data_IF_526637259244
#
_entry.id   IF_526637259244
#
_cell.length_a   1.000
_cell.length_b   1.000
_cell.length_c   1.000
_cell.angle_alpha   90.00
_cell.angle_beta   90.00
_cell.angle_gamma   90.00
#
_symmetry.space_group_name_H-M   'P 1'
#
loop_
_entity.id
_entity.type
_entity.pdbx_description
1 polymer ?
#
# COMPACT_ATOMS: atom_id res chain seq x y z
N UNK A 1 -5.97 4.71 32.61
CA UNK A 1 -6.57 3.87 31.47
C UNK A 1 -6.79 5.02 30.16
N UNK A 2 -6.53 4.86 29.65
CA UNK A 2 -5.50 3.91 28.55
C UNK A 2 -4.34 4.56 27.97
N UNK A 3 -3.36 3.64 27.78
CA UNK A 3 -2.51 4.32 26.88
C UNK A 3 -2.99 4.05 25.55
N UNK A 4 -2.66 4.96 24.65
CA UNK A 4 -3.17 5.08 23.21
C UNK A 4 -1.67 4.39 22.22
N UNK A 5 -2.16 2.63 22.51
CA UNK A 5 -1.98 2.22 21.32
C UNK A 5 -1.94 2.40 20.20
N UNK A 6 -1.98 3.56 19.90
CA UNK A 6 -1.55 3.99 18.47
C UNK A 6 0.09 3.85 18.34
N UNK A 7 0.84 2.54 18.49
CA UNK A 7 1.77 2.23 18.17
C UNK A 7 1.67 2.82 16.87
N UNK A 8 3.06 3.84 16.28
CA UNK A 8 2.82 4.32 14.87
C UNK A 8 3.15 3.13 13.89
N UNK A 9 1.91 2.65 13.14
CA UNK A 9 1.29 1.68 12.15
C UNK A 9 2.20 1.96 11.05
N UNK A 10 3.77 1.57 10.85
CA UNK A 10 4.80 1.79 9.90
C UNK A 10 4.65 1.34 9.26
N UNK A 11 4.03 1.28 8.02
CA UNK A 11 3.28 0.85 6.56
C UNK A 11 4.50 1.21 6.06
N UNK A 12 5.06 0.41 4.55
CA UNK A 12 6.38 0.77 4.11
C UNK A 12 5.95 0.35 2.83
N UNK A 13 6.60 0.51 1.55
CA UNK A 13 7.11 -0.04 0.55
C UNK A 13 8.94 -0.40 0.02
N UNK A 14 8.90 -1.44 -0.48
CA UNK A 14 10.37 -1.71 -0.90
C UNK A 14 10.86 -1.01 -2.48
N UNK A 15 11.71 -0.34 -2.49
CA UNK A 15 12.19 0.48 -3.49
C UNK A 15 13.06 -0.07 -4.24
N UNK A 16 14.04 -0.38 -3.06
CA UNK A 16 15.34 -1.15 -4.06
C UNK A 16 15.20 -2.76 -3.91
N UNK A 17 16.07 -2.88 -4.77
CA UNK A 17 16.06 -4.63 -4.57
C UNK A 17 16.77 -5.19 -3.81
N UNK A 18 17.07 -6.20 -2.40
CA UNK A 18 18.11 -6.61 -2.18
C UNK A 18 18.31 -8.27 -2.89
N UNK A 19 19.47 -8.53 -2.59
CA UNK A 19 19.45 -10.04 -3.05
C UNK A 19 19.03 -11.41 -2.00
N UNK A 20 18.71 -10.70 -1.07
CA UNK A 20 18.61 -11.93 0.14
C UNK A 20 16.91 -11.14 0.60
N UNK A 21 17.15 -10.15 0.50
CA UNK A 21 15.24 -9.65 1.16
C UNK A 21 14.31 -9.55 0.36
N UNK A 22 13.30 -8.95 0.85
CA UNK A 22 11.77 -8.46 0.09
C UNK A 22 12.25 -8.00 -1.58
N UNK A 23 11.14 -8.35 -2.22
CA UNK A 23 11.29 -7.86 -3.41
C UNK A 23 10.82 -6.57 -3.49
N UNK A 24 11.59 -5.61 -4.71
CA UNK A 24 10.82 -4.34 -5.03
C UNK A 24 9.30 -4.24 -5.56
N UNK A 25 8.75 -3.35 -4.84
CA UNK A 25 7.42 -2.90 -4.48
C UNK A 25 6.28 -3.86 -3.86
N UNK A 26 6.77 -4.48 -2.90
CA UNK A 26 6.72 -5.41 -1.83
C UNK A 26 5.96 -4.36 -0.76
N UNK A 27 4.89 -4.50 -0.16
CA UNK A 27 4.30 -3.56 0.58
C UNK A 27 4.26 -4.19 2.42
N UNK A 28 4.24 -3.89 3.39
CA UNK A 28 4.72 -4.70 4.56
C UNK A 28 4.78 -3.56 5.75
N UNK A 29 4.31 -3.91 7.10
CA UNK A 29 4.32 -3.34 8.14
C UNK A 29 5.00 -3.55 8.56
N UNK A 30 6.12 -2.44 9.48
CA UNK A 30 7.83 -2.53 9.95
C UNK A 30 6.81 -2.97 11.96
N UNK A 31 7.40 -4.40 12.38
CA UNK A 31 6.91 -4.62 13.61
C UNK A 31 8.08 -3.41 14.30
N UNK A 32 9.15 -3.83 14.16
CA UNK A 32 10.73 -3.48 14.74
C UNK A 32 11.43 -2.35 13.88
N UNK A 33 12.45 -1.83 14.32
CA UNK A 33 13.75 -1.40 13.58
C UNK A 33 15.15 -2.37 14.72
N UNK A 34 15.53 -3.19 14.12
CA UNK A 34 17.07 -3.84 14.88
C UNK A 34 17.87 -2.76 14.77
N UNK A 35 18.92 -2.95 15.98
CA UNK A 35 19.87 -1.91 16.03
C UNK A 35 21.21 -1.52 14.97
N UNK A 36 20.82 -2.47 13.98
CA UNK A 36 21.60 -2.16 12.64
C UNK A 36 20.62 -1.77 11.47
N UNK A 37 19.56 -1.17 11.82
CA UNK A 37 18.58 0.13 11.06
C UNK A 37 18.02 -0.99 9.68
N UNK A 38 17.47 -2.55 9.83
CA UNK A 38 16.77 -3.29 9.53
C UNK A 38 15.46 -3.11 9.94
N UNK A 39 14.63 -3.08 9.22
CA UNK A 39 12.68 -3.05 9.72
C UNK A 39 12.24 -4.47 9.27
N UNK A 40 11.86 -5.13 10.41
CA UNK A 40 11.47 -6.31 10.49
C UNK A 40 9.89 -6.52 10.56
N UNK A 41 9.34 -6.93 9.27
CA UNK A 41 7.94 -6.42 9.38
C UNK A 41 6.88 -8.10 8.28
N UNK A 42 5.91 -7.68 8.63
CA UNK A 42 4.79 -8.78 7.74
C UNK A 42 4.46 -8.00 6.18
N UNK A 43 4.83 -9.13 5.35
CA UNK A 43 4.85 -8.24 4.15
C UNK A 43 3.43 -8.93 3.70
N UNK A 44 2.74 -8.54 3.10
CA UNK A 44 1.33 -8.70 2.41
C UNK A 44 1.56 -9.04 0.47
N UNK A 45 1.40 -9.67 0.82
CA UNK A 45 0.90 -10.50 -0.82
C UNK A 45 -0.55 -9.96 -2.10
N UNK A 46 -0.21 -9.86 -3.08
CA UNK A 46 -1.33 -9.31 -3.83
C UNK A 46 -2.64 -10.37 -3.66
N UNK A 47 -3.28 -9.41 -3.27
CA UNK A 47 -4.87 -9.77 -2.51
C UNK A 47 -5.01 -9.46 -1.03
N UNK A 48 -4.44 -8.56 0.02
CA UNK A 48 -3.70 -8.12 1.12
C UNK A 48 -3.71 -9.07 2.35
N UNK A 49 -3.21 -10.43 1.78
CA UNK A 49 -2.86 -11.82 2.39
C UNK A 49 -1.37 -11.00 3.09
N UNK A 50 -0.82 -11.15 4.15
CA UNK A 50 0.56 -11.60 5.12
C UNK A 50 0.70 -12.89 4.33
N UNK A 51 1.97 -12.84 3.70
CA UNK A 51 2.74 -14.08 3.06
C UNK A 51 3.70 -14.20 3.97
N UNK A 52 4.51 -13.67 4.45
CA UNK A 52 6.04 -13.82 4.97
C UNK A 52 6.07 -12.82 5.52
N UNK A 53 7.20 -13.06 7.04
CA UNK A 53 7.96 -12.16 7.60
C UNK A 53 9.39 -11.89 6.86
N UNK A 54 9.91 -10.42 6.74
CA UNK A 54 11.17 -10.87 6.16
C UNK A 54 11.71 -9.55 6.84
N UNK A 55 13.39 -8.94 6.67
CA UNK A 55 13.92 -8.07 6.64
C UNK A 55 14.31 -7.42 5.57
N UNK A 56 14.46 -6.06 5.67
CA UNK A 56 15.00 -4.98 5.10
C UNK A 56 15.25 -3.72 5.24
N UNK A 57 16.82 -3.38 4.57
CA UNK A 57 17.05 -1.78 5.30
C UNK A 57 16.04 -0.91 5.00
N UNK A 58 16.03 0.06 5.98
CA UNK A 58 14.92 1.27 6.17
C UNK A 58 15.55 2.25 5.00
N UNK A 59 16.71 2.42 4.41
CA UNK A 59 17.46 3.05 3.25
C UNK A 59 16.81 2.06 1.78
N UNK A 60 16.31 1.04 1.86
CA UNK A 60 15.55 0.50 0.60
C UNK A 60 13.75 0.56 0.64
N UNK A 61 13.86 1.45 1.41
CA UNK A 61 12.23 1.00 1.75
C UNK A 61 11.51 2.49 2.04
N UNK A 62 10.49 3.04 1.36
CA UNK A 62 9.72 4.16 1.74
C UNK A 62 8.79 4.05 2.63
N UNK A 63 8.44 4.87 3.18
CA UNK A 63 7.33 4.87 4.55
C UNK A 63 6.15 5.14 3.41
N UNK A 64 4.98 4.77 3.91
CA UNK A 64 3.54 4.62 4.00
C UNK A 64 2.84 4.84 4.56
N UNK A 65 1.83 6.16 4.53
CA UNK A 65 0.54 5.96 5.66
C UNK A 65 -0.43 4.70 5.01
N UNK A 66 -0.91 3.86 6.07
CA UNK A 66 -2.09 3.19 5.82
C UNK A 66 -3.40 3.18 4.50
N UNK A 67 -3.53 4.22 4.44
CA UNK A 67 -4.79 4.69 3.39
C UNK A 67 -3.42 4.54 1.84
N UNK A 68 -2.55 4.92 1.75
CA UNK A 68 -1.50 4.69 0.71
C UNK A 68 -1.03 3.23 0.57
N UNK A 69 -1.14 2.20 1.76
CA UNK A 69 -0.66 1.29 1.58
C UNK A 69 -2.06 0.44 0.95
N UNK A 70 -2.90 0.36 1.50
CA UNK A 70 -4.30 -0.30 1.64
C UNK A 70 -4.35 -0.35 -0.24
N UNK A 71 -4.41 1.03 -0.47
CA UNK A 71 -4.83 1.41 -2.45
C UNK A 71 -3.57 1.14 -3.28
N UNK A 72 -2.28 1.12 -2.87
CA UNK A 72 -1.50 0.37 -3.57
C UNK A 72 -1.40 -1.41 -3.31
N UNK A 73 -1.88 -2.13 -2.10
CA UNK A 73 -2.07 -3.42 -2.56
C UNK A 73 -3.15 -3.89 -3.60
N UNK A 74 -4.08 -2.81 -4.33
CA UNK A 74 -5.08 -3.39 -5.56
C UNK A 74 -4.75 -3.53 -6.48
N UNK A 75 -3.06 -2.49 -6.26
CA UNK A 75 -2.16 -2.17 -7.45
C UNK A 75 -1.33 -3.13 -7.85
N UNK A 76 -1.71 -4.15 -8.85
CA UNK A 76 -0.76 -5.29 -9.67
C UNK A 76 -0.20 -5.05 -11.04
N UNK A 77 0.63 -5.65 -11.47
CA UNK A 77 1.63 -6.63 -10.06
C UNK A 77 2.61 -5.15 -9.44
N UNK A 78 3.67 -5.96 -8.67
CA UNK A 78 3.96 -4.97 -7.69
C UNK A 78 4.77 -3.82 -8.22
N UNK A 79 5.68 -3.85 -9.46
CA UNK A 79 6.96 -3.23 -10.04
C UNK A 79 5.78 -1.56 -10.61
N UNK A 80 4.16 -1.86 -10.91
CA UNK A 80 3.34 -0.18 -11.13
C UNK A 80 3.16 0.12 -9.73
N UNK A 81 3.15 -0.13 -9.01
CA UNK A 81 3.04 0.34 -7.47
C UNK A 81 3.87 1.75 -6.99
N UNK A 82 5.33 1.31 -7.41
CA UNK A 82 6.30 2.19 -7.58
C UNK A 82 6.41 3.23 -8.62
N UNK A 83 5.63 2.73 -9.98
CA UNK A 83 5.51 4.13 -10.60
C UNK A 83 4.54 4.93 -10.89
N UNK A 84 3.07 4.07 -9.97
CA UNK A 84 2.29 4.99 -9.39
C UNK A 84 2.98 6.12 -8.06
N UNK A 85 3.73 5.74 -7.39
CA UNK A 85 4.26 6.30 -6.28
C UNK A 85 5.46 7.64 -6.70
N UNK A 86 6.31 7.18 -7.60
CA UNK A 86 6.78 7.93 -8.37
C UNK A 86 6.10 8.93 -8.93
N UNK A 87 4.60 8.99 -9.70
CA UNK A 87 4.29 9.82 -9.86
C UNK A 87 3.31 10.25 -8.82
N UNK A 88 4.03 11.36 -8.34
CA UNK A 88 3.64 12.06 -6.60
C UNK A 88 2.29 12.90 -7.22
N UNK A 89 2.13 13.52 -7.97
CA UNK A 89 1.02 14.56 -8.33
C UNK A 89 -0.17 13.56 -8.58
N UNK A 90 -0.14 12.58 -9.36
CA UNK A 90 -1.18 11.43 -9.53
C UNK A 90 -1.83 10.82 -8.10
N UNK A 91 -0.68 10.06 -7.81
CA UNK A 91 -0.73 9.75 -6.58
C UNK A 91 -1.84 10.45 -5.38
N UNK A 92 -0.89 11.45 -5.16
CA UNK A 92 -1.39 12.20 -4.47
C UNK A 92 -3.03 13.00 -4.45
N UNK A 93 -3.23 13.09 -5.79
CA UNK A 93 -4.73 13.36 -6.23
C UNK A 93 -5.44 12.08 -5.74
N UNK A 94 -5.16 10.98 -6.28
CA UNK A 94 -5.65 9.63 -6.00
C UNK A 94 -6.05 9.14 -4.24
N UNK A 95 -5.36 9.38 -3.32
CA UNK A 95 -4.93 9.56 -2.40
C UNK A 95 -5.92 9.93 -1.65
N UNK A 96 -6.74 11.45 -2.46
CA UNK A 96 -7.61 12.58 -2.25
C UNK A 96 -8.93 12.30 -2.28
N UNK A 97 -9.04 12.09 -3.34
CA UNK A 97 -10.19 11.39 -3.91
C UNK A 97 -11.19 11.47 -2.82
N UNK A 98 -12.30 11.99 -2.85
CA UNK A 98 -13.71 11.86 -2.37
C UNK A 98 -15.40 11.44 -3.24
N UNK A 99 -15.96 11.04 -2.37
CA UNK A 99 -17.37 11.11 -3.46
C UNK A 99 -17.79 12.39 -4.03
N UNK A 100 -18.39 12.03 -5.43
CA UNK A 100 -18.54 12.96 -6.04
C UNK A 100 -17.26 13.95 -7.55
N UNK A 101 -16.53 13.32 -7.04
CA UNK A 101 -15.09 13.82 -7.94
C UNK A 101 -14.97 13.24 -8.99
N UNK A 102 -15.09 14.15 -10.03
CA UNK A 102 -14.49 13.49 -11.62
C UNK A 102 -13.60 13.10 -11.86
N UNK A 103 -13.82 11.82 -12.51
CA UNK A 103 -11.80 10.94 -12.57
C UNK A 103 -12.41 10.83 -14.53
N UNK A 104 -11.09 10.60 -14.71
CA UNK A 104 -11.15 9.98 -16.29
C UNK A 104 -10.21 8.80 -15.94
N UNK A 105 -11.16 7.40 -16.05
CA UNK A 105 -10.46 5.92 -16.41
C UNK A 105 -10.26 5.46 -17.49
N UNK A 106 -9.10 5.00 -17.67
CA UNK A 106 -8.88 4.24 -19.08
C UNK A 106 -9.72 2.94 -18.60
N UNK A 107 -10.84 2.71 -19.87
CA UNK A 107 -11.44 1.38 -19.54
C UNK A 107 -10.98 0.90 -21.02
N UNK A 108 -10.11 -0.29 -21.24
CA UNK A 108 -9.92 -0.90 -22.57
C UNK A 108 -9.15 0.01 -23.53
N UNK A 109 -9.80 0.54 -24.50
CA UNK A 109 -8.83 1.30 -25.74
C UNK A 109 -9.38 2.91 -25.31
N UNK A 110 -10.72 3.30 -24.43
CA UNK A 110 -11.32 4.55 -24.25
C UNK A 110 -11.30 4.49 -23.22
N UNK A 111 -11.44 5.94 -22.98
CA UNK A 111 -10.94 6.90 -21.35
C UNK A 111 -13.02 7.62 -21.34
N UNK A 112 -13.14 7.31 -20.30
CA UNK A 112 -14.49 7.36 -19.95
C UNK A 112 -14.50 8.32 -18.49
N UNK A 113 -15.28 9.11 -18.75
CA UNK A 113 -15.32 10.16 -17.18
C UNK A 113 -16.42 9.43 -16.48
N UNK A 114 -16.08 9.42 -15.34
CA UNK A 114 -17.12 8.40 -14.09
C UNK A 114 -17.08 9.28 -12.58
N UNK A 115 -17.74 9.76 -12.19
CA UNK A 115 -18.34 10.14 -10.72
C UNK A 115 -17.44 9.00 -9.69
N UNK A 116 -16.40 9.20 -9.22
CA UNK A 116 -16.41 8.47 -7.61
C UNK A 116 -17.40 8.30 -6.57
N UNK A 117 -18.44 7.22 -6.48
CA UNK A 117 -19.15 6.80 -5.51
C UNK A 117 -18.98 6.77 -4.32
N UNK A 118 -17.70 6.19 -3.78
CA UNK A 118 -17.48 5.28 -2.99
C UNK A 118 -15.93 4.90 -2.75
N UNK A 119 -15.64 4.67 -1.75
CA UNK A 119 -14.03 4.15 -1.37
C UNK A 119 -14.15 2.75 -0.44
N UNK A 120 -14.07 1.80 -1.24
CA UNK A 120 -14.29 0.35 -1.06
C UNK A 120 -13.54 -0.51 -0.09
N UNK A 121 -13.79 -1.11 0.48
CA UNK A 121 -12.70 -2.42 1.10
C UNK A 121 -13.13 -3.85 -0.33
N UNK A 122 -11.39 -4.19 -0.27
CA UNK A 122 -11.78 -5.29 -1.38
C UNK A 122 -10.77 -6.41 -0.72
N UNK A 123 -11.58 -7.67 -0.86
CA UNK A 123 -10.93 -8.73 -0.48
C UNK A 123 -11.93 -9.68 0.82
N UNK A 124 -11.52 -10.33 1.19
CA UNK A 124 -11.89 -10.98 2.80
C UNK A 124 -11.63 -10.56 3.35
N UNK A 125 -13.23 -10.62 4.43
CA UNK A 125 -13.12 -9.93 5.69
C UNK A 125 -12.66 -10.48 6.90
N UNK A 126 -11.96 -9.26 7.48
CA UNK A 126 -11.68 -9.41 8.90
C UNK A 126 -10.99 -10.87 9.17
N UNK A 127 -9.52 -10.86 9.03
CA UNK A 127 -8.38 -12.08 9.33
C UNK A 127 -7.50 -11.02 10.21
N UNK A 128 -7.43 -11.63 11.42
CA UNK A 128 -6.32 -10.87 12.27
C UNK A 128 -5.27 -10.94 11.69
N UNK A 129 -3.99 -9.78 11.41
CA UNK A 129 -2.87 -9.64 10.31
C UNK A 129 -3.29 -9.68 9.11
N UNK A 130 -4.36 -9.25 8.16
CA UNK A 130 -4.70 -8.73 7.29
C UNK A 130 -4.97 -7.29 6.86
N UNK A 131 -3.88 -6.74 6.20
CA UNK A 131 -4.49 -5.14 5.56
C UNK A 131 -5.31 -5.19 4.45
N UNK A 132 -6.31 -4.52 4.65
CA UNK A 132 -7.45 -4.77 3.93
C UNK A 132 -7.38 -3.39 2.53
N UNK A 133 -7.45 -4.14 1.49
CA UNK A 133 -7.32 -3.57 0.14
C UNK A 133 -8.35 -2.57 -0.11
N UNK A 134 -8.12 -1.20 -0.45
CA UNK A 134 -8.90 0.02 -0.62
C UNK A 134 -8.79 -0.06 -2.51
N UNK A 135 -10.42 0.28 -2.83
CA UNK A 135 -10.35 0.92 -4.60
C UNK A 135 -11.78 1.93 -4.39
N UNK A 136 -12.01 2.33 -5.64
CA UNK A 136 -12.25 3.59 -5.92
C UNK A 136 -14.00 2.63 -7.01
N UNK A 137 -14.78 2.29 -5.86
CA UNK A 137 -16.57 2.77 -7.00
C UNK A 137 -16.79 3.48 -7.77
N UNK A 138 -16.91 3.17 -8.99
CA UNK A 138 -17.43 4.73 -10.17
C UNK A 138 -18.43 4.28 -10.83
#
# INVERSE_FOLDING_TARGET
MELNEEQQERYFIVVRRSKKGLSRGTIGHGDEETAAGDLIGIVYGGGGSARSSGTVKKQDTYPLTRHQAQLLLFVSPASRRLELLCNVQLFSAICALAQDDLVVIKHKKDFQPCLVKNLIQIGKKDKPGVLQMLGFEL
#
